data_IF_786577357452
#
_entry.id   IF_786577357452
#
_cell.length_a   1.000
_cell.length_b   1.000
_cell.length_c   1.000
_cell.angle_alpha   90.00
_cell.angle_beta   90.00
_cell.angle_gamma   90.00
#
_symmetry.space_group_name_H-M   'P 1'
#
loop_
_entity.id
_entity.type
_entity.pdbx_description
1 polymer ?
#
# COMPACT_ATOMS: atom_id res chain seq x y z
N UNK A 1 35.43 -25.29 -24.04
CA UNK A 1 35.65 -26.50 -22.49
C UNK A 1 34.08 -26.64 -21.97
N UNK A 2 33.75 -27.82 -21.74
CA UNK A 2 32.32 -27.85 -21.40
C UNK A 2 33.16 -28.16 -19.89
N UNK A 3 32.22 -27.55 -18.96
CA UNK A 3 32.51 -27.71 -17.55
C UNK A 3 30.39 -28.31 -17.06
N UNK A 4 30.44 -29.71 -16.69
CA UNK A 4 28.94 -30.24 -15.99
C UNK A 4 29.49 -30.60 -14.34
N UNK A 5 27.82 -30.38 -14.12
CA UNK A 5 27.34 -31.07 -12.94
C UNK A 5 27.51 -29.96 -11.74
N UNK A 6 26.37 -29.80 -10.95
CA UNK A 6 25.86 -31.05 -10.09
C UNK A 6 24.67 -30.88 -9.83
N UNK A 7 23.36 -31.04 -9.87
CA UNK A 7 21.61 -31.51 -9.48
C UNK A 7 22.39 -31.98 -7.85
N UNK A 8 21.60 -31.62 -7.16
CA UNK A 8 21.61 -32.03 -5.64
C UNK A 8 19.80 -31.89 -5.37
N UNK A 9 19.35 -33.47 -5.74
CA UNK A 9 18.18 -34.05 -5.20
C UNK A 9 17.98 -33.98 -3.74
N UNK A 10 17.28 -33.54 -3.03
CA UNK A 10 16.64 -33.97 -1.76
C UNK A 10 15.15 -34.53 -2.15
N UNK A 11 14.91 -35.19 -1.63
CA UNK A 11 13.40 -35.80 -2.04
C UNK A 11 13.54 -36.27 -0.01
N UNK A 12 11.91 -35.57 0.75
CA UNK A 12 11.66 -35.97 1.91
C UNK A 12 10.01 -35.89 1.73
N UNK A 13 9.45 -37.39 1.85
CA UNK A 13 8.24 -37.36 1.77
C UNK A 13 7.69 -37.90 3.23
N UNK A 14 6.98 -36.94 3.85
CA UNK A 14 6.10 -37.87 5.45
C UNK A 14 5.25 -37.35 4.80
N UNK A 15 4.01 -38.34 5.20
CA UNK A 15 2.54 -38.45 5.05
C UNK A 15 2.11 -38.21 6.37
N UNK A 16 1.19 -37.60 6.68
CA UNK A 16 0.15 -38.06 7.83
C UNK A 16 -1.18 -37.98 7.81
N UNK A 17 -1.81 -38.78 7.74
CA UNK A 17 -3.08 -38.87 7.44
C UNK A 17 -3.68 -39.04 9.04
N UNK A 18 -4.85 -38.89 9.75
CA UNK A 18 -6.33 -39.07 10.41
C UNK A 18 -6.36 -37.90 11.17
N UNK A 19 -7.88 -37.86 11.72
CA UNK A 19 -9.21 -38.90 11.23
C UNK A 19 -10.14 -37.66 11.41
N UNK A 20 -11.48 -37.90 10.93
CA UNK A 20 -12.63 -37.45 11.15
C UNK A 20 -13.48 -37.55 12.80
N UNK A 21 -13.92 -36.24 13.52
CA UNK A 21 -15.39 -36.26 14.42
C UNK A 21 -16.01 -34.77 13.97
N UNK A 22 -17.23 -34.45 13.77
CA UNK A 22 -18.25 -35.40 14.11
C UNK A 22 -19.43 -34.50 13.26
N UNK A 23 -20.39 -35.31 12.78
CA UNK A 23 -21.71 -35.23 12.36
C UNK A 23 -22.40 -33.68 13.97
N UNK A 24 -22.93 -33.05 13.37
CA UNK A 24 -24.27 -32.21 14.40
C UNK A 24 -25.08 -31.21 12.96
N UNK A 25 -25.84 -32.02 12.18
CA UNK A 25 -26.81 -32.33 12.93
C UNK A 25 -27.81 -30.85 12.69
N UNK A 26 -28.56 -30.68 11.35
CA UNK A 26 -29.87 -30.26 11.34
C UNK A 26 -30.54 -28.65 11.59
N UNK A 27 -30.68 -27.91 10.65
CA UNK A 27 -32.12 -27.72 10.09
C UNK A 27 -32.45 -26.74 8.99
N UNK A 28 -33.59 -27.01 8.01
CA UNK A 28 -34.19 -26.40 7.14
C UNK A 28 -34.79 -25.31 7.82
N UNK A 29 -35.27 -24.39 7.20
CA UNK A 29 -35.96 -23.18 7.18
C UNK A 29 -35.29 -22.07 6.75
N UNK A 30 -35.95 -22.12 5.30
CA UNK A 30 -36.35 -20.90 4.38
C UNK A 30 -38.12 -21.09 4.35
N UNK A 31 -38.92 -19.89 3.84
CA UNK A 31 -38.56 -18.51 3.96
C UNK A 31 -40.14 -18.12 4.58
N UNK A 32 -39.05 -16.23 4.87
CA UNK A 32 -40.67 -15.56 5.12
C UNK A 32 -40.65 -14.22 4.46
N UNK A 33 -40.63 -13.83 3.18
CA UNK A 33 -41.06 -12.73 2.85
C UNK A 33 -42.40 -11.74 3.37
N UNK A 34 -42.11 -10.44 3.85
CA UNK A 34 -43.18 -9.52 4.41
C UNK A 34 -42.19 -8.56 5.12
N UNK A 35 -42.01 -6.92 3.95
CA UNK A 35 -43.02 -5.85 3.87
C UNK A 35 -43.44 -5.31 4.87
N UNK A 36 -43.65 -4.08 4.99
CA UNK A 36 -43.78 -3.03 5.48
C UNK A 36 -42.65 -2.48 6.44
N UNK A 37 -43.27 -0.69 6.22
CA UNK A 37 -42.87 -0.06 7.62
C UNK A 37 -41.74 1.52 6.87
N UNK A 38 -42.56 2.20 5.58
CA UNK A 38 -41.97 3.61 5.46
C UNK A 38 -41.79 4.26 6.80
N UNK A 39 -40.88 5.19 6.78
CA UNK A 39 -41.03 6.89 7.47
C UNK A 39 -41.00 7.24 6.64
N UNK A 40 -41.50 8.51 5.97
CA UNK A 40 -41.43 9.91 5.75
C UNK A 40 -41.09 10.88 6.55
N UNK A 41 -39.69 11.62 6.84
CA UNK A 41 -39.82 13.02 7.16
C UNK A 41 -39.81 13.27 8.35
N UNK A 42 -39.10 14.26 8.95
CA UNK A 42 -39.01 15.77 9.58
C UNK A 42 -38.02 16.57 9.21
N UNK A 43 -38.19 17.33 8.14
CA UNK A 43 -38.13 18.89 8.67
C UNK A 43 -37.66 19.47 9.55
N UNK A 44 -36.89 20.41 9.77
CA UNK A 44 -36.55 21.79 10.21
C UNK A 44 -35.52 22.44 10.73
N UNK A 45 -35.52 23.73 10.59
CA UNK A 45 -34.78 24.82 11.10
C UNK A 45 -33.41 24.84 11.47
N UNK A 46 -32.78 25.87 10.40
CA UNK A 46 -32.21 27.11 10.13
C UNK A 46 -31.86 28.14 11.81
N UNK A 47 -30.74 28.22 12.11
CA UNK A 47 -30.43 29.76 12.29
C UNK A 47 -28.80 29.73 12.39
N UNK A 48 -28.89 30.61 11.63
CA UNK A 48 -26.81 31.73 11.95
C UNK A 48 -27.32 32.35 12.65
N UNK A 49 -26.30 32.80 13.80
CA UNK A 49 -26.21 34.46 13.36
C UNK A 49 -24.69 34.32 13.58
N UNK A 50 -24.34 35.30 13.12
CA UNK A 50 -23.23 36.26 13.18
C UNK A 50 -22.66 36.81 14.43
N UNK A 51 -21.44 37.55 14.23
CA UNK A 51 -20.50 39.10 15.32
C UNK A 51 -19.56 37.68 16.52
N UNK A 52 -18.30 38.37 16.74
CA UNK A 52 -18.11 39.55 16.55
C UNK A 52 -16.80 39.74 16.38
N UNK A 53 -16.47 41.00 15.67
CA UNK A 53 -14.48 41.41 16.09
C UNK A 53 -14.28 42.31 17.43
N UNK A 54 -12.90 41.58 17.81
CA UNK A 54 -12.16 42.73 18.48
C UNK A 54 -10.87 42.33 18.53
N UNK A 55 -9.64 42.82 18.08
CA UNK A 55 -9.19 43.81 18.42
C UNK A 55 -8.01 43.65 19.42
N UNK A 56 -6.68 43.56 18.62
CA UNK A 56 -5.60 44.09 19.58
C UNK A 56 -4.16 44.52 18.92
N UNK A 57 -3.96 45.52 18.24
CA UNK A 57 -2.47 46.34 18.57
C UNK A 57 -1.37 45.31 18.38
N UNK A 58 -0.44 46.26 16.88
CA UNK A 58 0.79 46.71 16.43
C UNK A 58 1.79 46.90 17.50
N UNK A 59 2.80 45.86 16.62
CA UNK A 59 4.80 46.13 17.45
C UNK A 59 4.94 46.42 16.06
N UNK A 60 5.77 47.55 15.56
CA UNK A 60 6.53 47.94 14.65
C UNK A 60 8.02 47.42 15.24
N UNK A 61 8.68 46.73 14.00
CA UNK A 61 10.16 46.79 14.39
C UNK A 61 10.64 46.36 12.78
N UNK A 62 11.23 48.09 12.72
CA UNK A 62 11.68 48.11 11.88
C UNK A 62 13.36 47.60 11.47
N UNK A 63 13.93 46.35 11.11
CA UNK A 63 15.24 46.28 11.03
C UNK A 63 16.08 46.38 8.94
N UNK A 64 16.52 47.56 9.38
CA UNK A 64 17.34 47.77 7.94
C UNK A 64 18.51 47.13 7.77
N UNK A 65 18.90 47.08 6.49
CA UNK A 65 20.20 46.73 5.79
C UNK A 65 21.16 45.93 5.95
N UNK A 66 21.02 44.87 5.33
CA UNK A 66 22.33 44.78 4.03
C UNK A 66 22.71 43.44 2.97
N UNK A 67 23.05 43.69 2.21
CA UNK A 67 23.07 42.51 0.96
C UNK A 67 24.51 42.20 1.20
N UNK A 68 24.65 41.43 0.88
CA UNK A 68 25.74 40.76 1.10
C UNK A 68 25.65 39.09 -0.10
N UNK A 69 25.84 39.57 -1.29
CA UNK A 69 26.73 38.79 -2.68
C UNK A 69 26.78 37.55 -2.45
N UNK A 70 26.46 36.46 -3.63
CA UNK A 70 26.67 35.93 -3.91
C UNK A 70 28.38 35.24 -3.67
N UNK A 71 28.17 33.83 -3.05
CA UNK A 71 29.83 32.73 -3.40
C UNK A 71 28.59 31.49 -3.96
N UNK A 72 28.90 31.11 -5.04
CA UNK A 72 28.73 29.90 -5.65
C UNK A 72 29.14 28.35 -4.62
N UNK A 73 27.85 28.29 -4.56
CA UNK A 73 27.83 26.53 -4.02
C UNK A 73 27.38 25.59 -5.29
N UNK A 74 28.81 25.01 -5.46
CA UNK A 74 28.55 24.19 -6.29
C UNK A 74 27.43 23.10 -6.64
N UNK A 75 26.85 22.81 -7.89
CA UNK A 75 26.57 21.77 -7.71
C UNK A 75 27.11 20.53 -8.04
N UNK A 76 27.02 19.81 -7.02
CA UNK A 76 26.87 18.41 -6.72
C UNK A 76 25.85 17.52 -7.42
N UNK A 77 25.61 17.77 -8.31
CA UNK A 77 25.27 16.61 -9.70
C UNK A 77 25.65 15.24 -8.68
N UNK A 78 24.92 14.84 -8.28
CA UNK A 78 24.87 13.33 -7.68
C UNK A 78 23.40 13.33 -7.12
N UNK A 79 22.53 12.50 -7.41
CA UNK A 79 22.32 11.03 -7.91
C UNK A 79 21.38 11.01 -9.17
N UNK A 80 21.46 11.30 -10.51
CA UNK A 80 20.47 10.51 -12.06
C UNK A 80 21.91 9.57 -11.48
N UNK A 81 21.48 8.10 -12.17
CA UNK A 81 21.86 7.15 -11.99
C UNK A 81 22.57 6.16 -10.73
N UNK A 82 21.80 5.91 -9.60
CA UNK A 82 21.66 4.50 -8.91
C UNK A 82 20.88 3.81 -9.44
N UNK A 83 19.41 3.98 -9.80
CA UNK A 83 18.55 3.05 -10.02
C UNK A 83 18.41 1.86 -10.46
N UNK A 84 19.50 1.22 -11.39
CA UNK A 84 19.51 1.46 -12.81
C UNK A 84 19.67 -0.56 -12.46
N UNK A 85 20.12 -1.40 -11.34
CA UNK A 85 20.56 -2.90 -11.02
C UNK A 85 20.43 -3.08 -9.54
N UNK A 86 19.41 -2.29 -8.96
CA UNK A 86 18.70 -2.81 -7.98
C UNK A 86 17.53 -3.70 -8.18
N UNK A 87 17.38 -5.17 -7.36
CA UNK A 87 16.90 -6.02 -7.64
C UNK A 87 15.66 -5.61 -6.67
N UNK A 88 14.63 -5.32 -7.37
CA UNK A 88 13.20 -5.25 -6.68
C UNK A 88 12.87 -5.82 -5.58
N UNK A 89 13.47 -7.13 -4.99
CA UNK A 89 13.25 -8.04 -3.90
C UNK A 89 11.82 -8.93 -4.39
N UNK A 90 11.23 -9.88 -3.53
CA UNK A 90 10.38 -10.57 -4.27
C UNK A 90 9.32 -10.22 -3.10
N UNK A 91 7.76 -10.00 -3.47
CA UNK A 91 6.95 -10.09 -2.48
C UNK A 91 5.94 -11.23 -2.52
N UNK A 92 5.29 -11.48 -1.37
CA UNK A 92 4.28 -12.80 -1.45
C UNK A 92 3.07 -11.88 -1.73
N UNK A 93 2.07 -12.97 -2.13
CA UNK A 93 0.57 -12.61 -1.73
C UNK A 93 -0.22 -13.98 -1.04
N UNK A 94 -0.52 -14.23 -0.57
CA UNK A 94 -1.29 -15.12 -0.29
C UNK A 94 -3.26 -14.72 -0.19
N UNK A 95 -3.64 -15.51 -0.95
CA UNK A 95 -5.31 -15.36 -1.06
C UNK A 95 -5.97 -16.85 -0.73
N UNK A 96 -7.33 -16.63 -0.38
CA UNK A 96 -7.50 -18.26 -0.15
C UNK A 96 -6.68 -19.15 0.56
N UNK A 97 -5.69 -18.93 1.21
CA UNK A 97 -4.86 -19.98 1.23
C UNK A 97 -3.50 -20.00 0.49
N UNK A 98 -3.60 -19.37 -0.77
CA UNK A 98 -2.84 -20.14 -2.04
C UNK A 98 -2.14 -18.78 -1.84
N UNK A 99 -0.69 -19.39 -2.68
CA UNK A 99 0.41 -17.86 -2.02
C UNK A 99 0.76 -17.94 -4.14
N UNK A 100 1.08 -16.59 -3.92
CA UNK A 100 1.56 -16.11 -5.31
C UNK A 100 2.90 -15.18 -5.28
N UNK A 101 3.94 -15.75 -4.95
CA UNK A 101 5.09 -15.28 -5.19
C UNK A 101 5.82 -14.25 -6.02
N UNK A 102 6.21 -13.27 -7.01
CA UNK A 102 6.60 -12.83 -7.60
C UNK A 102 7.87 -11.27 -7.43
N UNK A 103 8.56 -11.05 -8.26
CA UNK A 103 9.46 -9.72 -8.45
C UNK A 103 8.76 -8.85 -9.19
N UNK A 104 8.58 -7.61 -8.68
CA UNK A 104 8.03 -6.56 -9.79
C UNK A 104 9.05 -5.91 -10.49
N UNK A 105 8.51 -5.67 -11.53
CA UNK A 105 9.90 -5.00 -12.52
C UNK A 105 9.74 -3.27 -12.07
N UNK A 106 8.46 -2.97 -11.94
CA UNK A 106 8.21 -1.83 -11.11
C UNK A 106 7.75 -1.12 -9.97
N UNK A 107 9.03 -0.93 -9.60
CA UNK A 107 8.36 -0.48 -8.00
C UNK A 107 8.44 1.17 -7.95
N UNK A 108 6.93 2.24 -8.17
CA UNK A 108 7.09 3.58 -8.27
C UNK A 108 6.38 4.28 -6.96
N UNK A 109 7.56 5.13 -6.32
CA UNK A 109 6.70 5.71 -5.22
C UNK A 109 6.91 7.30 -5.39
N UNK A 110 6.10 8.29 -4.95
CA UNK A 110 5.35 9.05 -5.36
C UNK A 110 5.60 9.71 -3.98
N UNK A 111 6.27 11.37 -4.03
CA UNK A 111 6.17 11.92 -2.95
C UNK A 111 7.80 12.19 -2.32
N UNK A 112 8.01 13.52 -1.64
CA UNK A 112 9.01 13.76 -0.67
C UNK A 112 9.75 12.53 0.13
N UNK A 113 11.02 12.07 -0.44
CA UNK A 113 11.99 10.89 0.70
C UNK A 113 11.29 11.22 2.21
N UNK A 114 10.75 10.07 2.61
CA UNK A 114 10.22 10.26 4.34
C UNK A 114 8.71 10.89 4.51
N UNK A 115 8.37 10.95 2.99
CA UNK A 115 6.75 11.04 3.28
C UNK A 115 6.21 10.93 1.77
N UNK A 116 6.15 9.32 1.47
CA UNK A 116 6.11 8.73 0.25
C UNK A 116 4.49 8.57 0.60
N UNK A 117 3.88 9.10 -0.37
CA UNK A 117 2.22 9.45 -0.53
C UNK A 117 2.02 7.94 -1.22
N UNK A 118 2.06 8.10 -2.65
CA UNK A 118 1.74 6.54 -2.94
C UNK A 118 2.94 6.28 -4.06
N UNK A 119 2.46 4.43 -3.94
CA UNK A 119 3.58 3.49 -4.13
C UNK A 119 2.58 2.93 -5.33
N UNK A 120 3.04 2.51 -6.54
CA UNK A 120 2.60 1.26 -7.56
C UNK A 120 3.46 0.23 -7.68
N UNK A 121 3.16 -1.02 -7.35
CA UNK A 121 4.01 -2.09 -7.40
C UNK A 121 3.41 -2.84 -8.44
N UNK A 122 3.73 -2.99 -9.86
CA UNK A 122 3.36 -4.29 -10.61
C UNK A 122 4.84 -5.03 -11.52
N UNK A 123 4.35 -5.89 -12.38
CA UNK A 123 4.99 -6.52 -13.44
C UNK A 123 5.07 -5.34 -14.77
N UNK A 124 6.19 -5.40 -15.39
CA UNK A 124 6.32 -5.12 -16.62
C UNK A 124 4.67 -5.20 -17.69
N UNK A 125 4.58 -4.32 -18.64
CA UNK A 125 3.51 -4.18 -19.50
C UNK A 125 2.20 -4.50 -18.88
N UNK A 126 1.77 -4.04 -17.48
CA UNK A 126 0.47 -3.73 -16.97
C UNK A 126 0.24 -4.88 -16.61
N UNK A 127 0.49 -6.12 -16.50
CA UNK A 127 0.49 -7.32 -16.27
C UNK A 127 0.27 -7.60 -14.65
N UNK A 128 -0.89 -8.23 -14.44
CA UNK A 128 -0.82 -8.72 -12.71
C UNK A 128 0.24 -9.57 -12.45
N UNK A 129 0.30 -9.59 -11.14
CA UNK A 129 -0.15 -8.84 -9.87
C UNK A 129 -0.14 -7.24 -9.87
N UNK A 130 -0.61 -6.81 -9.27
CA UNK A 130 -0.79 -4.93 -8.77
C UNK A 130 -1.24 -4.72 -7.78
N UNK A 131 0.13 -4.36 -6.90
CA UNK A 131 -0.08 -3.88 -5.42
C UNK A 131 -0.07 -1.93 -6.18
N UNK A 132 -0.68 -1.66 -5.08
CA UNK A 132 -1.52 -0.06 -5.17
C UNK A 132 -1.34 -0.24 -3.65
N UNK A 133 -0.43 1.08 -2.99
CA UNK A 133 -0.71 1.79 -1.69
C UNK A 133 -0.71 3.35 -1.83
N UNK A 134 -1.38 3.50 -0.72
CA UNK A 134 -1.32 5.22 -0.59
C UNK A 134 -1.31 5.03 0.88
N UNK A 135 -0.40 5.59 1.76
CA UNK A 135 0.19 5.31 3.08
C UNK A 135 -1.19 6.14 4.03
N UNK A 136 -1.59 5.50 5.06
CA UNK A 136 -2.61 5.97 6.04
C UNK A 136 -3.83 5.87 5.36
N UNK A 137 -4.22 5.69 4.51
CA UNK A 137 -5.98 5.50 3.55
C UNK A 137 -6.00 4.86 2.82
N UNK A 138 -5.25 4.13 2.08
CA UNK A 138 -5.81 2.89 0.85
C UNK A 138 -4.95 2.23 0.85
N UNK A 139 -5.06 0.82 0.50
CA UNK A 139 -4.23 -0.62 -0.12
C UNK A 139 -5.22 -1.41 -0.80
N UNK A 140 -4.36 -1.50 -2.39
CA UNK A 140 -5.19 -2.59 -2.96
C UNK A 140 -4.36 -3.72 -3.74
N UNK A 141 -5.05 -5.12 -3.95
CA UNK A 141 -4.60 -6.13 -4.39
C UNK A 141 -4.91 -6.35 -5.53
N UNK A 142 -4.59 -6.88 -6.86
CA UNK A 142 -5.01 -7.60 -7.97
C UNK A 142 -3.99 -8.39 -8.65
N UNK A 143 -4.87 -9.73 -8.34
CA UNK A 143 -4.12 -10.78 -8.85
C UNK A 143 -4.60 -11.69 -9.92
N UNK A 144 -4.27 -11.85 -10.84
CA UNK A 144 -4.92 -11.96 -12.56
C UNK A 144 -6.34 -12.31 -12.70
N UNK A 145 -6.29 -13.48 -13.23
CA UNK A 145 -7.96 -13.10 -13.88
C UNK A 145 -9.06 -13.91 -12.65
N UNK A 146 -8.39 -13.86 -11.39
CA UNK A 146 -9.30 -13.63 -10.02
C UNK A 146 -9.73 -12.71 -9.96
N UNK A 147 -11.24 -12.64 -9.40
CA UNK A 147 -11.82 -11.98 -9.19
C UNK A 147 -12.12 -10.49 -9.22
N UNK A 148 -12.58 -9.14 -8.59
CA UNK A 148 -11.99 -8.31 -8.10
C UNK A 148 -10.99 -8.17 -7.43
N UNK A 149 -10.56 -7.10 -7.30
CA UNK A 149 -9.77 -6.53 -6.61
C UNK A 149 -9.93 -6.72 -5.10
N UNK A 150 -8.59 -7.01 -4.36
CA UNK A 150 -8.88 -6.83 -2.81
C UNK A 150 -8.51 -5.17 -2.48
N UNK A 151 -9.18 -4.91 -1.75
CA UNK A 151 -9.16 -3.20 -1.08
C UNK A 151 -9.00 -3.34 0.34
N UNK A 152 -8.33 -2.43 1.09
CA UNK A 152 -8.36 -1.96 2.36
C UNK A 152 -8.25 -0.73 2.58
N UNK A 153 -8.94 -0.05 3.27
CA UNK A 153 -8.78 1.82 4.14
C UNK A 153 -8.07 1.42 5.06
N UNK A 154 -7.33 0.43 5.31
CA UNK A 154 -6.60 0.08 6.55
C UNK A 154 -5.12 -0.09 5.64
N UNK A 155 -4.20 0.58 6.08
CA UNK A 155 -2.61 0.24 5.45
C UNK A 155 -1.75 -0.03 6.69
N UNK A 156 -2.29 -1.00 7.86
CA UNK A 156 -1.84 -1.46 9.13
C UNK A 156 -0.42 -2.32 8.40
N UNK A 157 0.48 -2.41 9.10
CA UNK A 157 2.09 -3.12 8.76
C UNK A 157 2.37 -3.04 7.29
N UNK A 158 2.11 -1.71 6.51
CA UNK A 158 2.43 -1.04 5.41
C UNK A 158 3.09 -0.25 6.00
N UNK A 159 4.95 -0.02 5.79
CA UNK A 159 5.37 0.87 6.29
C UNK A 159 6.06 1.59 4.31
N UNK A 160 6.25 2.95 4.05
CA UNK A 160 6.66 3.62 3.52
C UNK A 160 6.99 4.65 3.28
N UNK A 161 8.74 4.06 3.93
CA UNK A 161 9.89 5.35 3.95
C UNK A 161 10.96 5.30 3.25
N UNK A 162 12.07 6.20 3.19
CA UNK A 162 13.06 6.34 2.91
C UNK A 162 13.58 5.48 1.41
N UNK A 163 12.64 5.74 0.70
CA UNK A 163 12.86 4.40 -0.55
C UNK A 163 12.53 3.40 -0.42
N UNK A 164 11.82 2.98 0.61
CA UNK A 164 11.50 1.42 0.72
C UNK A 164 9.85 1.27 1.07
N UNK A 165 9.37 0.38 0.38
CA UNK A 165 8.21 -0.07 0.96
C UNK A 165 8.54 -1.68 1.37
N UNK A 166 7.73 -2.08 2.55
CA UNK A 166 7.77 -2.82 3.21
C UNK A 166 6.15 -3.02 3.65
N UNK A 167 6.01 -4.38 3.86
CA UNK A 167 4.33 -5.69 4.09
C UNK A 167 4.94 -6.40 5.41
N UNK A 168 4.92 -6.05 6.14
CA UNK A 168 4.85 -7.43 7.49
C UNK A 168 3.39 -7.94 7.55
N UNK A 169 3.12 -9.09 7.00
CA UNK A 169 1.81 -9.97 6.71
C UNK A 169 0.49 -8.73 7.01
N UNK A 170 0.91 -7.80 6.10
CA UNK A 170 -0.18 -6.59 5.82
C UNK A 170 -1.54 -7.05 4.93
N UNK A 171 -2.80 -7.22 5.72
CA UNK A 171 -4.11 -7.29 5.41
C UNK A 171 -4.31 -6.30 4.76
N UNK A 172 -4.81 -6.71 3.37
CA UNK A 172 -5.58 -6.07 2.51
C UNK A 172 -6.88 -6.66 1.82
N UNK A 173 -7.99 -6.32 1.94
CA UNK A 173 -8.94 -7.51 2.27
C UNK A 173 -8.89 -8.62 2.42
N UNK A 174 -9.24 -9.55 1.88
CA UNK A 174 -8.70 -11.19 2.25
C UNK A 174 -7.48 -11.19 2.21
N UNK A 175 -6.75 -10.50 1.32
CA UNK A 175 -5.48 -11.13 0.65
C UNK A 175 -3.98 -10.50 2.23
N UNK A 176 -3.39 -11.23 2.57
CA UNK A 176 -2.27 -11.21 2.97
C UNK A 176 -0.85 -10.69 2.58
N UNK A 177 -0.28 -9.98 2.35
CA UNK A 177 0.89 -9.16 1.79
C UNK A 177 2.25 -9.41 2.74
N UNK A 178 3.31 -9.97 2.26
CA UNK A 178 4.30 -9.82 2.83
C UNK A 178 5.83 -9.66 2.12
N UNK A 179 6.82 -8.50 2.57
CA UNK A 179 8.11 -8.94 1.92
C UNK A 179 8.75 -7.11 2.07
N UNK A 180 9.79 -7.02 1.30
CA UNK A 180 10.45 -5.65 1.16
C UNK A 180 10.59 -5.43 0.05
N UNK A 181 10.64 -4.26 -0.43
CA UNK A 181 11.21 -3.81 -1.80
C UNK A 181 11.44 -2.49 -2.13
N UNK A 182 12.55 -2.30 -2.34
CA UNK A 182 13.00 -1.10 -3.03
C UNK A 182 12.40 0.02 -3.90
N UNK A 183 12.23 1.55 -3.36
CA UNK A 183 11.61 2.38 -4.75
C UNK A 183 12.80 1.82 -5.77
N UNK A 184 12.44 1.41 -7.17
CA UNK A 184 13.26 1.50 -8.49
C UNK A 184 12.94 2.80 -9.25
N UNK A 185 11.87 3.78 -9.00
CA UNK A 185 11.81 4.91 -9.62
C UNK A 185 10.91 6.04 -8.33
N UNK A 186 11.70 6.56 -8.15
CA UNK A 186 11.36 8.10 -7.01
C UNK A 186 11.02 9.26 -7.88
N UNK A 187 10.05 9.61 -7.02
CA UNK A 187 9.25 11.02 -7.89
C UNK A 187 8.91 11.58 -7.05
N UNK A 188 9.39 13.20 -7.08
CA UNK A 188 8.83 14.19 -6.43
C UNK A 188 7.82 14.84 -6.88
N UNK A 189 6.73 15.29 -6.15
CA UNK A 189 5.46 15.95 -6.30
C UNK A 189 5.30 16.99 -6.23
#
# INVERSE_FOLDING_TARGET
MLTSRTLRTSAAAAALILSLAACGASQDESPTASDDGGVEASETTQAAPESTEEDSEAAEDEDESSPAEEETSEQEDATEDAAADAEAGTLTITLDGEETTFTPDIVRCSGEPGTIRNVIIKMEEDELPLVKVTPGEFAMVKLGNQGEPEKSSSTKNITAEDETVSFDDAKIGDAVVDGTLPCLQVEDD
#
